data_IF_599997170659
#
_entry.id   IF_599997170659
#
_cell.length_a   1.000
_cell.length_b   1.000
_cell.length_c   1.000
_cell.angle_alpha   90.00
_cell.angle_beta   90.00
_cell.angle_gamma   90.00
#
_symmetry.space_group_name_H-M   'P 1'
#
loop_
_entity.id
_entity.type
_entity.pdbx_description
1 polymer ?
#
# COMPACT_ATOMS: atom_id res chain seq x y z
N UNK A 1 38.76 -75.29 9.84
CA UNK A 1 38.03 -74.43 10.56
C UNK A 1 37.79 -73.16 9.76
N UNK A 2 36.96 -72.60 9.59
CA UNK A 2 36.77 -71.13 8.70
C UNK A 2 35.75 -70.65 9.31
N UNK A 3 36.48 -69.21 10.26
CA UNK A 3 34.82 -68.27 10.38
C UNK A 3 34.46 -66.95 9.85
N UNK A 4 33.38 -67.55 9.89
CA UNK A 4 32.14 -66.72 9.00
C UNK A 4 32.56 -65.21 10.05
N UNK A 5 33.04 -63.93 9.60
CA UNK A 5 32.72 -63.11 9.78
C UNK A 5 31.23 -62.65 9.19
N UNK A 6 30.01 -62.13 10.18
CA UNK A 6 28.96 -61.54 9.22
C UNK A 6 29.69 -60.19 9.63
N UNK A 7 29.35 -59.47 8.72
CA UNK A 7 28.57 -57.87 8.65
C UNK A 7 27.59 -57.55 8.56
N UNK A 8 27.12 -57.02 9.83
CA UNK A 8 26.09 -55.65 9.90
C UNK A 8 26.14 -54.75 9.10
N UNK A 9 25.02 -54.67 8.45
CA UNK A 9 25.41 -53.37 7.31
C UNK A 9 24.92 -51.77 8.46
N UNK A 10 25.60 -50.83 8.31
CA UNK A 10 25.62 -49.58 8.81
C UNK A 10 24.00 -49.13 8.72
N UNK A 11 23.67 -49.05 9.82
CA UNK A 11 22.35 -48.38 8.81
C UNK A 11 22.44 -46.76 9.69
N UNK A 12 23.01 -45.83 8.72
CA UNK A 12 23.45 -44.72 8.30
C UNK A 12 22.10 -43.71 8.54
N UNK A 13 21.96 -42.90 9.84
CA UNK A 13 21.31 -42.60 10.35
C UNK A 13 20.65 -41.20 9.11
N UNK A 14 19.57 -41.45 8.97
CA UNK A 14 18.54 -40.72 7.84
C UNK A 14 18.14 -39.10 8.78
N UNK A 15 18.90 -39.08 10.18
CA UNK A 15 18.19 -37.50 10.81
C UNK A 15 18.97 -36.39 10.01
N UNK A 16 19.49 -36.40 9.86
CA UNK A 16 20.78 -35.86 9.13
C UNK A 16 20.33 -34.69 8.38
N UNK A 17 18.91 -35.21 7.15
CA UNK A 17 18.58 -34.33 6.54
C UNK A 17 17.60 -33.66 6.50
N UNK A 18 16.80 -34.04 7.62
CA UNK A 18 15.23 -33.53 7.74
C UNK A 18 15.64 -32.37 9.05
N UNK A 19 17.03 -32.28 9.60
CA UNK A 19 17.37 -30.69 10.11
C UNK A 19 17.60 -29.81 9.18
N UNK A 20 18.71 -29.85 8.39
CA UNK A 20 19.06 -29.24 7.28
C UNK A 20 17.56 -28.18 6.40
N UNK A 21 16.79 -29.29 5.93
CA UNK A 21 15.63 -29.12 5.29
C UNK A 21 14.96 -28.39 6.48
N UNK A 22 14.42 -28.52 7.86
CA UNK A 22 13.87 -27.54 8.63
C UNK A 22 14.37 -26.00 8.84
N UNK A 23 15.89 -26.22 8.80
CA UNK A 23 16.61 -25.10 8.73
C UNK A 23 16.41 -24.17 7.91
N UNK A 24 16.60 -24.87 6.83
CA UNK A 24 15.61 -23.78 5.95
C UNK A 24 14.23 -23.09 5.17
N UNK A 25 13.36 -24.08 5.56
CA UNK A 25 12.28 -23.40 5.54
C UNK A 25 12.47 -22.51 6.68
N UNK A 26 12.77 -22.16 8.13
CA UNK A 26 12.69 -21.46 8.74
C UNK A 26 13.56 -20.01 8.39
N UNK A 27 14.67 -20.31 8.02
CA UNK A 27 15.57 -19.23 7.12
C UNK A 27 14.37 -18.46 5.91
N UNK A 28 14.24 -19.02 4.92
CA UNK A 28 13.42 -18.13 4.16
C UNK A 28 11.69 -17.55 4.78
N UNK A 29 10.55 -18.46 5.92
CA UNK A 29 9.86 -17.83 6.04
C UNK A 29 10.64 -16.22 6.91
N UNK A 30 11.47 -16.40 7.77
CA UNK A 30 12.17 -15.62 8.13
C UNK A 30 12.13 -13.96 7.43
N UNK A 31 12.90 -14.30 6.09
CA UNK A 31 12.91 -13.48 5.15
C UNK A 31 11.68 -12.96 4.37
N UNK A 32 10.75 -13.66 4.53
CA UNK A 32 9.69 -13.34 3.61
C UNK A 32 8.90 -12.27 4.81
N UNK A 33 8.77 -13.01 6.20
CA UNK A 33 8.48 -11.64 7.41
C UNK A 33 8.92 -10.30 7.43
N UNK A 34 10.06 -10.27 6.87
CA UNK A 34 11.10 -9.34 7.02
C UNK A 34 11.05 -8.74 6.12
N UNK A 35 10.58 -9.04 4.86
CA UNK A 35 10.00 -8.20 3.75
C UNK A 35 9.09 -7.87 3.42
N UNK A 36 7.76 -8.57 3.93
CA UNK A 36 6.78 -8.22 3.96
C UNK A 36 6.06 -7.11 5.10
N UNK A 37 6.94 -7.09 6.50
CA UNK A 37 7.25 -5.75 7.04
C UNK A 37 7.65 -4.77 6.98
N UNK A 38 8.64 -4.85 6.06
CA UNK A 38 9.49 -3.66 5.31
C UNK A 38 8.24 -3.00 4.15
N UNK A 39 7.30 -3.64 3.52
CA UNK A 39 6.30 -3.35 2.45
C UNK A 39 5.20 -3.05 3.34
N UNK A 40 5.05 -3.23 4.50
CA UNK A 40 3.65 -3.18 5.03
C UNK A 40 3.77 -2.94 6.38
N UNK A 41 4.29 -1.52 6.82
CA UNK A 41 4.68 -0.80 7.85
C UNK A 41 3.10 -0.71 8.59
N UNK A 42 3.49 -0.61 10.00
CA UNK A 42 2.36 0.13 10.66
C UNK A 42 1.53 1.05 10.45
N UNK A 43 2.88 2.27 10.30
CA UNK A 43 2.09 3.67 10.10
C UNK A 43 2.20 4.31 8.83
N UNK A 44 1.39 5.08 8.62
CA UNK A 44 1.33 5.80 7.18
C UNK A 44 2.70 6.78 7.08
N UNK A 45 3.13 7.07 7.65
CA UNK A 45 4.20 7.90 7.17
C UNK A 45 5.77 6.84 6.87
N UNK A 46 5.74 5.83 7.57
CA UNK A 46 6.79 4.41 6.85
C UNK A 46 5.78 3.93 5.47
N UNK A 47 4.53 3.72 5.11
CA UNK A 47 4.42 3.13 4.25
C UNK A 47 4.41 4.11 3.19
N UNK A 48 4.53 5.56 3.38
CA UNK A 48 4.34 6.18 1.98
C UNK A 48 5.87 6.87 1.72
N UNK A 49 6.98 6.67 3.18
CA UNK A 49 8.43 6.59 2.48
C UNK A 49 8.83 5.27 1.51
N UNK A 50 7.90 4.39 1.32
CA UNK A 50 8.30 3.50 0.26
C UNK A 50 8.98 3.73 -0.79
N UNK A 51 9.11 3.68 -1.66
CA UNK A 51 9.80 4.24 -3.23
C UNK A 51 9.16 3.18 -3.95
N UNK A 52 8.14 3.31 -4.78
CA UNK A 52 7.81 2.48 -5.76
C UNK A 52 8.92 1.63 -6.81
N UNK A 53 9.57 1.25 -6.17
CA UNK A 53 11.01 1.15 -7.50
C UNK A 53 10.66 -0.72 -8.04
N UNK A 54 10.07 -1.31 -7.43
CA UNK A 54 9.97 -2.91 -7.64
C UNK A 54 8.44 -3.22 -8.31
N UNK A 55 8.36 -2.48 -9.44
CA UNK A 55 7.58 -3.22 -10.55
C UNK A 55 8.00 -4.15 -11.37
N UNK A 56 7.76 -5.28 -10.34
CA UNK A 56 7.97 -6.79 -11.65
C UNK A 56 7.55 -6.64 -12.38
N UNK A 57 7.91 -6.95 -13.80
CA UNK A 57 7.33 -6.08 -15.40
C UNK A 57 6.51 -7.70 -15.39
N UNK A 58 5.64 -7.47 -15.83
CA UNK A 58 4.02 -8.17 -15.82
C UNK A 58 3.38 -8.87 -14.89
N UNK A 59 3.79 -8.14 -13.39
CA UNK A 59 2.99 -8.52 -12.36
C UNK A 59 2.10 -7.51 -12.13
N UNK A 60 0.76 -7.29 -12.31
CA UNK A 60 -0.11 -6.19 -11.63
C UNK A 60 0.19 -6.79 -10.11
N UNK A 61 1.16 -5.83 -9.26
CA UNK A 61 1.62 -5.98 -7.95
C UNK A 61 -0.05 -5.57 -7.29
N UNK A 62 -0.71 -4.80 -7.78
CA UNK A 62 -1.68 -4.08 -6.94
C UNK A 62 -2.92 -5.41 -5.67
N UNK A 63 -3.05 -6.37 -6.65
CA UNK A 63 -3.66 -7.21 -6.47
C UNK A 63 -3.57 -8.38 -5.45
N UNK A 64 -1.47 -8.35 -5.23
CA UNK A 64 -1.22 -9.34 -3.94
C UNK A 64 -1.22 -8.66 -2.47
N UNK A 65 -1.79 -7.03 -2.56
CA UNK A 65 -2.21 -7.17 -1.10
C UNK A 65 -3.29 -7.34 -0.49
N UNK A 66 -4.71 -8.53 -1.48
CA UNK A 66 -5.26 -9.28 -0.60
C UNK A 66 -4.87 -10.34 0.18
N UNK A 67 -3.69 -11.20 -0.63
CA UNK A 67 -2.95 -12.02 0.05
C UNK A 67 -2.83 -11.71 1.01
N UNK A 68 -1.86 -10.55 1.57
CA UNK A 68 -1.10 -10.13 2.55
C UNK A 68 -1.87 -9.89 3.57
N UNK A 69 -3.51 -9.15 3.22
CA UNK A 69 -4.16 -9.13 4.31
C UNK A 69 -4.89 -10.69 4.72
N UNK A 70 -5.18 -11.49 3.96
CA UNK A 70 -5.47 -13.03 4.15
C UNK A 70 -4.35 -13.55 5.32
N UNK A 71 -2.58 -13.48 4.47
CA UNK A 71 -1.78 -14.49 5.23
C UNK A 71 -1.87 -13.43 7.12
N UNK A 72 -2.17 -12.40 6.73
CA UNK A 72 -1.72 -11.13 8.07
C UNK A 72 -2.53 -11.74 9.51
N UNK A 73 -3.84 -12.56 9.24
CA UNK A 73 -5.27 -12.41 9.17
C UNK A 73 -5.59 -13.91 9.21
N UNK A 74 -4.32 -15.13 8.62
CA UNK A 74 -3.85 -16.39 9.13
C UNK A 74 -2.93 -16.77 10.09
N UNK A 75 -1.83 -15.90 10.19
CA UNK A 75 -0.74 -15.96 10.63
C UNK A 75 -1.26 -15.54 12.00
N UNK A 76 -1.72 -14.83 12.62
CA UNK A 76 -2.15 -14.15 13.75
C UNK A 76 -1.29 -12.75 13.72
N UNK A 77 -0.62 -12.19 12.34
CA UNK A 77 0.27 -10.83 12.34
C UNK A 77 -0.28 -9.60 12.23
N UNK A 78 -1.15 -9.17 13.45
CA UNK A 78 -2.15 -7.50 13.13
C UNK A 78 -1.16 -6.76 12.51
N UNK A 79 0.48 -6.57 12.67
CA UNK A 79 1.24 -5.47 12.59
C UNK A 79 0.89 -5.16 10.77
N UNK A 80 1.00 -6.60 9.67
CA UNK A 80 0.37 -6.05 8.47
C UNK A 80 -0.66 -5.19 8.16
N UNK A 81 -1.77 -5.58 9.08
CA UNK A 81 -3.28 -5.18 7.94
C UNK A 81 -3.09 -3.79 7.89
N UNK A 82 -2.91 -2.53 8.91
CA UNK A 82 -3.04 -1.41 8.81
C UNK A 82 -2.96 -1.09 7.47
N UNK A 83 -1.49 -0.92 6.90
CA UNK A 83 -1.23 -1.21 5.42
C UNK A 83 -1.63 -1.61 4.79
N UNK A 84 -1.83 -2.77 4.65
CA UNK A 84 -2.36 -4.14 3.72
C UNK A 84 -3.73 -3.75 3.01
N UNK A 85 -4.70 -3.58 4.25
CA UNK A 85 -5.71 -2.57 3.87
C UNK A 85 -5.80 -1.63 3.63
N UNK A 86 -4.70 -0.89 3.67
CA UNK A 86 -4.60 0.50 2.87
C UNK A 86 -4.58 0.13 1.43
N UNK A 87 -3.75 -0.81 1.42
CA UNK A 87 -3.23 -1.07 0.04
C UNK A 87 -4.28 -1.55 -0.68
N UNK A 88 -5.27 -2.21 -0.31
CA UNK A 88 -6.18 -2.86 -0.59
C UNK A 88 -7.52 -2.02 -1.39
N UNK A 89 -7.68 -1.03 -0.38
CA UNK A 89 -8.35 0.68 -1.06
C UNK A 89 -8.20 1.22 -2.34
N UNK A 90 -7.11 0.29 -2.74
CA UNK A 90 -6.19 0.85 -3.80
C UNK A 90 -6.63 0.00 -5.36
N UNK A 91 -7.12 -1.43 -5.29
CA UNK A 91 -7.57 -2.57 -6.30
C UNK A 91 -8.87 -1.64 -6.29
N UNK A 92 -9.02 -1.67 -7.93
CA UNK A 92 -10.17 -1.39 -8.34
C UNK A 92 -11.27 -2.54 -7.95
N UNK A 93 -12.65 -1.47 -7.51
CA UNK A 93 -13.80 -2.58 -7.30
C UNK A 93 -14.00 -3.88 -7.50
N UNK A 94 -14.27 -3.96 -9.36
CA UNK A 94 -14.58 -5.47 -9.30
C UNK A 94 -13.51 -6.25 -9.61
N UNK A 95 -12.54 -5.91 -9.30
CA UNK A 95 -11.05 -6.84 -8.78
C UNK A 95 -10.64 -6.99 -7.11
N UNK A 96 -11.28 -6.17 -6.54
CA UNK A 96 -11.14 -6.37 -5.44
C UNK A 96 -12.36 -7.35 -4.70
N UNK A 97 -13.57 -7.73 -5.75
CA UNK A 97 -14.74 -8.12 -5.01
C UNK A 97 -14.35 -9.62 -5.49
N UNK A 98 -13.79 -9.52 -6.82
CA UNK A 98 -13.57 -10.84 -7.54
C UNK A 98 -12.24 -11.82 -6.40
N UNK A 99 -11.22 -11.01 -6.05
CA UNK A 99 -9.87 -11.37 -6.11
C UNK A 99 -8.64 -11.92 -6.91
N UNK A 100 -8.01 -12.61 -7.02
CA UNK A 100 -7.26 -13.11 -8.42
C UNK A 100 -7.17 -14.52 -7.87
N UNK A 101 -7.13 -15.50 -8.76
CA UNK A 101 -7.04 -16.82 -8.83
C UNK A 101 -5.28 -16.51 -9.00
N UNK A 102 -4.64 -17.55 -7.51
CA UNK A 102 -3.25 -18.22 -7.61
C UNK A 102 -3.03 -18.86 -8.27
N UNK A 103 -1.13 -19.28 -8.71
CA UNK A 103 -0.82 -20.17 -9.03
C UNK A 103 -1.41 -21.62 -9.13
N UNK A 104 -1.57 -21.81 -8.04
CA UNK A 104 -2.50 -23.30 -7.49
C UNK A 104 -4.12 -23.34 -7.71
N UNK A 105 -4.41 -22.44 -8.75
CA UNK A 105 -5.99 -22.30 -9.06
C UNK A 105 -6.99 -22.08 -7.95
N UNK A 106 -6.60 -21.67 -6.74
CA UNK A 106 -7.00 -21.31 -5.63
C UNK A 106 -7.75 -19.69 -5.57
N UNK A 107 -8.84 -19.70 -5.25
CA UNK A 107 -9.54 -18.22 -5.58
C UNK A 107 -8.97 -17.22 -4.47
N UNK A 108 -7.90 -16.05 -4.19
CA UNK A 108 -7.94 -15.77 -2.89
C UNK A 108 -9.03 -14.24 -3.00
N UNK A 109 -9.89 -14.48 -2.04
CA UNK A 109 -10.16 -13.02 -1.95
C UNK A 109 -10.47 -12.67 -0.65
N UNK A 110 -10.76 -11.40 -0.06
CA UNK A 110 -11.02 -11.05 1.05
C UNK A 110 -12.40 -10.99 1.87
N UNK A 111 -11.90 -11.72 3.15
CA UNK A 111 -13.14 -11.82 4.19
C UNK A 111 -13.87 -10.74 3.87
N UNK A 112 -15.26 -11.17 4.56
CA UNK A 112 -16.30 -10.67 4.36
C UNK A 112 -15.88 -8.95 5.82
N UNK A 113 -15.85 -9.24 6.10
CA UNK A 113 -15.13 -8.67 7.66
C UNK A 113 -13.89 -7.44 7.32
N UNK A 114 -12.80 -8.34 5.99
CA UNK A 114 -11.87 -7.22 5.68
C UNK A 114 -12.03 -6.01 4.49
N UNK A 115 -12.86 -7.06 3.81
CA UNK A 115 -13.80 -6.36 2.70
C UNK A 115 -14.52 -5.33 2.88
N UNK A 116 -15.63 -5.38 4.37
CA UNK A 116 -16.27 -4.25 4.86
C UNK A 116 -15.10 -3.32 5.89
N UNK A 117 -14.30 -3.54 5.83
CA UNK A 117 -13.51 -2.64 6.90
C UNK A 117 -12.24 -1.80 5.32
N UNK A 118 -12.22 -2.22 4.15
CA UNK A 118 -11.95 -1.67 3.19
C UNK A 118 -12.52 -0.45 2.55
N UNK A 119 -13.87 -1.46 2.60
CA UNK A 119 -14.74 -0.31 1.87
C UNK A 119 -15.39 0.86 2.82
N UNK A 120 -15.08 0.62 3.91
CA UNK A 120 -15.05 1.89 5.20
C UNK A 120 -13.72 3.16 5.06
N UNK A 121 -12.83 2.03 4.47
CA UNK A 121 -11.81 2.78 4.50
C UNK A 121 -11.89 3.61 3.26
N UNK A 122 -12.36 3.01 2.29
CA UNK A 122 -12.74 4.13 0.70
C UNK A 122 -13.62 5.48 1.15
N UNK A 123 -14.64 5.21 1.98
CA UNK A 123 -15.37 5.82 2.11
C UNK A 123 -14.35 7.41 3.27
N UNK A 124 -13.93 7.11 3.79
CA UNK A 124 -13.19 7.94 4.79
C UNK A 124 -12.50 8.80 3.91
N UNK A 125 -11.42 7.81 3.35
CA UNK A 125 -10.53 8.64 2.22
C UNK A 125 -11.24 9.44 1.06
N UNK A 126 -12.26 9.16 0.50
CA UNK A 126 -12.69 9.90 0.00
C UNK A 126 -13.30 11.11 0.48
N UNK A 127 -13.65 11.19 1.48
CA UNK A 127 -14.48 12.10 2.91
C UNK A 127 -13.08 13.11 2.72
N UNK A 128 -11.63 12.90 3.51
CA UNK A 128 -10.68 13.12 3.84
C UNK A 128 -10.27 14.02 2.48
N UNK A 129 -10.21 13.84 1.19
CA UNK A 129 -10.28 14.00 -0.29
C UNK A 129 -11.09 15.09 -0.71
N UNK A 130 -12.16 15.53 0.13
CA UNK A 130 -13.15 16.51 -0.40
C UNK A 130 -12.93 17.64 0.65
N UNK A 131 -12.38 17.21 1.86
CA UNK A 131 -12.02 18.16 2.47
C UNK A 131 -10.86 18.46 2.71
N UNK A 132 -9.66 18.24 2.12
CA UNK A 132 -8.45 18.90 1.52
C UNK A 132 -8.71 20.14 0.23
N UNK A 133 -9.94 19.25 -0.37
CA UNK A 133 -10.07 19.90 -1.94
C UNK A 133 -11.14 21.37 -1.38
N UNK A 134 -12.11 20.95 -0.37
CA UNK A 134 -12.35 22.53 0.17
C UNK A 134 -11.47 23.30 0.55
N UNK A 135 -10.51 22.50 1.50
CA UNK A 135 -9.46 23.15 1.92
C UNK A 135 -8.76 24.28 1.08
N UNK A 136 -8.86 24.10 0.10
CA UNK A 136 -7.90 24.87 -1.31
C UNK A 136 -8.46 26.17 -1.07
N UNK A 137 -10.16 26.30 -1.53
CA UNK A 137 -10.55 27.57 -1.22
C UNK A 137 -11.23 28.11 0.06
N UNK A 138 -10.35 28.12 1.41
CA UNK A 138 -10.24 29.03 2.07
C UNK A 138 -9.04 28.40 3.07
N UNK A 139 -7.95 29.88 2.18
CA UNK A 139 -6.70 30.02 2.99
C UNK A 139 -6.81 30.60 3.89
N UNK A 140 -5.62 30.13 4.63
CA UNK A 140 -5.29 30.82 5.80
C UNK A 140 -4.02 31.37 5.43
N UNK A 141 -4.43 33.32 5.41
CA UNK A 141 -3.05 33.95 5.17
C UNK A 141 -1.81 33.51 6.34
N UNK A 142 -0.61 33.59 5.90
CA UNK A 142 0.61 33.51 6.65
C UNK A 142 0.51 34.38 7.66
N UNK A 143 1.22 34.35 8.70
CA UNK A 143 1.52 35.50 9.68
C UNK A 143 2.25 36.49 9.47
N UNK A 144 3.00 36.28 7.99
CA UNK A 144 3.87 37.24 7.29
C UNK A 144 2.95 37.78 6.21
N UNK A 145 1.27 37.79 5.84
CA UNK A 145 0.86 38.59 4.83
C UNK A 145 0.74 39.71 5.39
N UNK A 146 1.30 41.22 5.12
CA UNK A 146 0.69 42.37 5.63
C UNK A 146 -0.65 42.81 5.28
N UNK A 147 -0.87 42.12 4.48
CA UNK A 147 -2.26 43.01 3.51
C UNK A 147 -3.48 41.57 3.97
N UNK A 148 -3.46 40.68 5.18
CA UNK A 148 -4.57 39.88 5.20
C UNK A 148 -6.22 40.62 4.89
N UNK A 149 -6.44 41.80 4.55
CA UNK A 149 -7.38 42.57 4.39
C UNK A 149 -7.66 42.99 2.78
N UNK A 150 -6.52 42.68 2.17
CA UNK A 150 -6.90 42.80 0.75
C UNK A 150 -8.14 41.99 0.39
N UNK A 151 -8.81 42.39 0.20
CA UNK A 151 -9.75 41.39 -0.86
C UNK A 151 -9.52 40.63 -1.98
N UNK A 152 -8.35 41.45 -2.64
CA UNK A 152 -7.65 41.16 -4.20
C UNK A 152 -6.96 39.94 -4.01
N UNK A 153 -6.20 39.15 -2.91
CA UNK A 153 -5.72 38.40 -2.91
C UNK A 153 -6.37 36.84 -2.27
N UNK A 154 -7.22 36.77 -1.93
CA UNK A 154 -8.18 35.60 -1.83
C UNK A 154 -8.81 35.51 -3.21
N UNK A 155 -9.52 36.51 -3.53
CA UNK A 155 -10.15 36.54 -4.94
C UNK A 155 -9.06 36.39 -6.29
N UNK A 156 -7.70 36.86 -5.98
CA UNK A 156 -6.81 36.36 -7.29
C UNK A 156 -6.56 34.71 -6.46
N UNK A 157 -6.47 34.40 -6.11
CA UNK A 157 -6.20 32.86 -5.48
C UNK A 157 -7.38 32.37 -6.03
N UNK A 158 -8.50 32.35 -5.32
CA UNK A 158 -9.96 31.44 -6.11
C UNK A 158 -9.59 31.71 -7.44
N UNK A 159 -9.51 32.35 -7.93
CA UNK A 159 -9.74 32.66 -9.55
C UNK A 159 -8.34 32.27 -10.22
N UNK A 160 -7.09 31.86 -9.38
CA UNK A 160 -6.11 31.22 -9.90
C UNK A 160 -6.20 29.61 -10.16
N UNK A 161 -7.32 29.23 -8.86
CA UNK A 161 -7.18 27.55 -8.59
C UNK A 161 -8.94 27.28 -9.57
N UNK A 162 -10.06 28.15 -9.89
CA UNK A 162 -11.09 27.86 -10.16
C UNK A 162 -10.75 27.57 -11.93
N UNK A 163 -9.96 28.12 -12.44
CA UNK A 163 -9.74 27.89 -14.38
C UNK A 163 -8.83 26.43 -14.40
N UNK A 164 -8.07 26.26 -13.50
CA UNK A 164 -7.66 24.35 -13.98
C UNK A 164 -8.56 23.31 -12.93
N UNK A 165 -9.39 23.88 -12.00
CA UNK A 165 -10.42 22.68 -10.99
C UNK A 165 -11.76 22.79 -11.80
N UNK A 166 -12.42 23.96 -12.53
CA UNK A 166 -13.44 24.22 -13.12
C UNK A 166 -14.03 23.54 -14.20
N UNK A 167 -12.93 23.15 -15.05
CA UNK A 167 -12.86 22.48 -16.57
C UNK A 167 -13.27 21.15 -16.74
N UNK A 168 -14.54 20.88 -17.20
CA UNK A 168 -14.99 19.69 -17.38
C UNK A 168 -13.98 18.67 -17.91
N UNK A 169 -13.41 19.24 -18.93
CA UNK A 169 -12.40 18.52 -19.52
C UNK A 169 -10.71 18.97 -18.84
N UNK A 170 -10.51 19.29 -17.68
CA UNK A 170 -9.31 19.45 -17.35
C UNK A 170 -9.24 18.41 -16.32
N UNK A 171 -7.78 18.16 -16.52
CA UNK A 171 -7.14 17.20 -15.75
C UNK A 171 -8.02 17.05 -14.32
N UNK A 172 -8.38 15.44 -13.76
CA UNK A 172 -9.07 15.09 -12.77
C UNK A 172 -8.25 15.15 -11.95
N UNK A 173 -8.42 16.09 -10.97
CA UNK A 173 -7.39 15.81 -10.05
C UNK A 173 -8.31 15.68 -8.46
N UNK A 174 -9.50 15.00 -8.88
CA UNK A 174 -10.25 14.56 -7.45
C UNK A 174 -10.90 13.36 -8.04
N UNK A 175 -10.63 12.55 -6.99
CA UNK A 175 -11.19 11.16 -7.70
C UNK A 175 -10.51 10.04 -6.57
N UNK A 176 -12.37 9.05 -6.42
CA UNK A 176 -11.80 8.06 -5.69
C UNK A 176 -10.40 6.72 -5.66
N UNK A 177 -9.68 7.22 -6.81
CA UNK A 177 -7.99 6.48 -6.43
C UNK A 177 -7.12 7.46 -6.01
N UNK A 178 -6.76 6.94 -5.18
CA UNK A 178 -5.61 6.93 -3.90
C UNK A 178 -4.54 7.10 -5.49
N UNK A 179 -4.42 6.28 -6.27
CA UNK A 179 -3.61 6.15 -7.36
C UNK A 179 -3.20 7.82 -8.17
N UNK A 180 -4.29 8.92 -7.85
CA UNK A 180 -4.16 10.39 -8.49
C UNK A 180 -3.81 11.30 -6.77
N UNK A 181 -2.93 10.91 -6.00
CA UNK A 181 -2.47 11.68 -4.85
C UNK A 181 -2.58 13.42 -5.74
N UNK A 182 -3.00 14.02 -5.46
CA UNK A 182 -3.67 15.67 -6.80
C UNK A 182 -2.44 16.32 -5.36
N UNK A 183 -1.35 15.87 -4.64
CA UNK A 183 0.09 16.42 -4.22
C UNK A 183 0.36 16.20 -5.36
N UNK A 184 1.05 15.05 -5.42
CA UNK A 184 2.00 14.53 -6.74
C UNK A 184 1.66 15.15 -7.76
N UNK A 185 0.77 15.60 -8.40
CA UNK A 185 0.34 16.23 -9.81
C UNK A 185 0.57 17.99 -10.05
N UNK A 186 0.76 18.37 -8.36
CA UNK A 186 0.10 19.50 -7.97
C UNK A 186 1.56 20.48 -7.69
N UNK A 187 2.75 19.53 -6.88
CA UNK A 187 3.88 19.82 -6.83
C UNK A 187 5.12 20.07 -7.72
N UNK A 188 4.82 19.00 -8.80
CA UNK A 188 5.62 18.79 -9.83
C UNK A 188 5.37 19.62 -11.05
N UNK A 189 3.62 20.04 -11.66
CA UNK A 189 3.28 20.22 -12.43
C UNK A 189 3.17 22.00 -12.86
N UNK A 190 3.01 22.38 -11.34
CA UNK A 190 2.93 23.78 -10.92
C UNK A 190 4.34 24.95 -10.57
N UNK A 191 5.54 24.15 -10.31
CA UNK A 191 6.34 24.97 -10.23
C UNK A 191 6.24 25.69 -8.66
N UNK A 192 5.34 25.54 -7.98
CA UNK A 192 4.59 26.13 -6.82
C UNK A 192 5.92 26.38 -5.57
N UNK A 193 6.60 27.08 -5.91
CA UNK A 193 7.75 27.78 -4.88
C UNK A 193 7.12 28.82 -3.95
N UNK A 194 6.50 27.79 -2.57
CA UNK A 194 6.23 28.90 -1.78
C UNK A 194 7.55 29.73 -1.33
N UNK A 195 7.46 30.60 -0.83
CA UNK A 195 8.30 31.61 -1.09
C UNK A 195 9.50 31.08 0.53
N UNK A 196 10.91 31.24 -0.04
CA UNK A 196 11.79 30.43 0.66
C UNK A 196 11.62 31.51 2.01
N UNK A 197 11.99 30.68 3.23
CA UNK A 197 12.07 31.64 4.19
C UNK A 197 13.14 32.82 4.00
#
# INVERSE_FOLDING_TARGET
>A
MLQAKTCRPAVTSLEGRGDVTRSLLEQLVRQVADYLTSQYPTTYEAYAAITVEDHIPGSDPSIHHIAVVNLATLSDTPSLLPSALFACCSIPPNRLVQGFEREDGVQEQLSLDDLTRVLVGRADLTKLDAEAAVAIFRPWPSPCCREIQSKNCLELLQTALVKPFGSRNGPKSFGPSWELSWVTDYVIDMNILFCPA
#
